data_IF_279388600338
#
_entry.id   IF_279388600338
#
_cell.length_a   1.000
_cell.length_b   1.000
_cell.length_c   1.000
_cell.angle_alpha   90.00
_cell.angle_beta   90.00
_cell.angle_gamma   90.00
#
_symmetry.space_group_name_H-M   'P 1'
#
loop_
_entity.id
_entity.type
_entity.pdbx_description
1 polymer ?
#
# COMPACT_ATOMS: atom_id res chain seq x y z
N UNK A 1 -13.15 -16.10 -24.25
CA UNK A 1 -11.84 -16.67 -24.00
C UNK A 1 -11.34 -16.78 -24.79
N UNK A 2 -9.74 -16.86 -23.71
CA UNK A 2 -8.17 -16.52 -24.84
C UNK A 2 -7.79 -17.48 -25.53
N UNK A 3 -7.50 -17.69 -26.87
CA UNK A 3 -6.58 -18.42 -27.45
C UNK A 3 -5.51 -19.11 -26.97
N UNK A 4 -5.30 -20.83 -27.17
CA UNK A 4 -3.74 -21.26 -27.22
C UNK A 4 -2.81 -20.07 -27.36
N UNK A 5 -3.09 -19.53 -28.93
CA UNK A 5 -1.56 -18.66 -29.42
C UNK A 5 -1.60 -17.20 -28.51
N UNK A 6 -2.67 -16.85 -28.31
CA UNK A 6 -2.92 -15.34 -27.08
C UNK A 6 -2.12 -15.40 -26.06
N UNK A 7 -2.09 -16.76 -25.14
CA UNK A 7 -1.81 -17.26 -23.76
C UNK A 7 -0.67 -17.55 -24.17
N UNK A 8 -0.07 -18.26 -25.22
CA UNK A 8 1.55 -18.24 -25.39
C UNK A 8 2.14 -17.12 -25.65
N UNK A 9 1.89 -15.94 -26.26
CA UNK A 9 1.90 -14.80 -26.60
C UNK A 9 2.19 -14.01 -25.10
N UNK A 10 0.87 -13.89 -24.41
CA UNK A 10 1.14 -13.39 -23.32
C UNK A 10 2.32 -13.90 -21.96
N UNK A 11 2.29 -15.09 -22.19
CA UNK A 11 3.26 -15.95 -21.25
C UNK A 11 4.86 -15.34 -22.16
N UNK A 12 5.07 -15.12 -23.12
CA UNK A 12 6.06 -14.48 -23.41
C UNK A 12 6.58 -13.10 -23.34
N UNK A 13 5.87 -12.53 -23.50
CA UNK A 13 6.32 -11.10 -23.06
C UNK A 13 5.70 -10.89 -21.50
N UNK A 14 4.87 -11.72 -21.05
CA UNK A 14 5.41 -11.43 -19.13
C UNK A 14 6.58 -12.06 -18.68
N UNK A 15 7.54 -13.16 -19.55
CA UNK A 15 8.46 -13.45 -18.89
C UNK A 15 9.48 -12.34 -19.78
N UNK A 16 9.56 -11.66 -20.59
CA UNK A 16 10.17 -11.10 -21.45
C UNK A 16 10.63 -9.58 -20.49
N UNK A 17 9.18 -8.84 -19.75
CA UNK A 17 9.16 -7.84 -19.08
C UNK A 17 9.49 -8.15 -17.56
N UNK A 18 9.59 -9.26 -16.93
CA UNK A 18 9.96 -9.64 -16.05
C UNK A 18 11.65 -9.50 -15.88
N UNK A 19 12.40 -10.20 -16.81
CA UNK A 19 13.23 -10.37 -16.98
C UNK A 19 14.02 -8.68 -16.96
N UNK A 20 13.30 -7.85 -18.03
CA UNK A 20 13.84 -6.84 -18.22
C UNK A 20 13.37 -5.93 -16.82
N UNK A 21 12.79 -6.34 -15.67
CA UNK A 21 12.09 -5.67 -14.41
C UNK A 21 13.32 -5.86 -13.65
N UNK A 22 13.88 -7.41 -13.40
CA UNK A 22 14.90 -7.43 -12.45
C UNK A 22 16.27 -6.76 -13.18
N UNK A 23 16.68 -6.68 -14.54
CA UNK A 23 17.99 -6.22 -14.63
C UNK A 23 17.68 -4.59 -13.94
N UNK A 24 16.91 -3.85 -14.17
CA UNK A 24 16.34 -2.60 -13.84
C UNK A 24 16.28 -2.39 -12.16
N UNK A 25 16.05 -3.30 -11.90
CA UNK A 25 15.92 -3.46 -9.84
C UNK A 25 17.29 -3.51 -9.59
N UNK A 26 18.29 -4.32 -10.21
CA UNK A 26 19.95 -4.40 -10.14
C UNK A 26 20.41 -3.04 -10.01
N UNK A 27 20.20 -2.31 -10.41
CA UNK A 27 20.55 -0.84 -10.51
C UNK A 27 20.23 0.25 -9.51
N UNK A 28 18.78 -0.20 -9.25
CA UNK A 28 18.93 0.91 -7.53
C UNK A 28 18.92 0.09 -6.56
N UNK A 29 19.04 -1.29 -6.16
CA UNK A 29 19.50 -2.14 -5.32
C UNK A 29 21.24 -1.60 -5.24
N UNK A 30 21.94 -1.76 -6.56
CA UNK A 30 23.32 -1.09 -6.56
C UNK A 30 23.69 0.64 -5.60
N UNK A 31 22.80 0.93 -5.97
CA UNK A 31 22.42 2.34 -5.72
C UNK A 31 22.19 2.85 -4.47
N UNK A 32 21.61 1.84 -3.74
CA UNK A 32 20.76 1.93 -2.28
C UNK A 32 21.19 0.78 -1.42
N UNK A 33 22.50 0.77 -1.10
CA UNK A 33 22.88 -0.33 -0.14
C UNK A 33 22.12 -0.29 0.46
N UNK A 34 21.89 0.93 1.36
CA UNK A 34 21.19 1.50 2.84
C UNK A 34 19.46 0.27 2.48
N UNK A 35 18.71 0.08 1.38
CA UNK A 35 17.57 -0.79 1.21
C UNK A 35 17.61 -1.84 1.68
N UNK A 36 19.25 -2.40 2.23
CA UNK A 36 19.30 -4.15 2.37
C UNK A 36 18.54 -5.01 1.09
N UNK A 37 18.59 -5.21 -0.30
CA UNK A 37 18.03 -5.65 -1.28
C UNK A 37 18.64 -6.26 -2.07
N UNK A 38 20.03 -6.67 -1.78
CA UNK A 38 20.40 -7.44 -2.24
C UNK A 38 20.69 -8.56 -2.38
N UNK A 39 20.43 -9.28 -1.53
CA UNK A 39 19.61 -10.76 -1.52
C UNK A 39 18.44 -10.82 -2.57
N UNK A 40 18.29 -10.14 -3.56
CA UNK A 40 17.00 -9.82 -4.25
C UNK A 40 17.48 -10.02 -5.92
N UNK A 41 18.78 -9.58 -6.10
CA UNK A 41 19.81 -9.87 -7.33
C UNK A 41 19.88 -11.37 -7.45
N UNK A 42 19.26 -12.21 -8.36
CA UNK A 42 19.10 -13.58 -8.59
C UNK A 42 19.50 -14.52 -9.57
N UNK A 43 19.34 -13.00 -11.04
CA UNK A 43 20.41 -13.57 -12.33
C UNK A 43 21.75 -14.18 -11.84
N UNK A 44 22.16 -13.69 -11.26
CA UNK A 44 23.90 -13.92 -11.37
C UNK A 44 23.77 -15.59 -11.04
N UNK A 45 23.18 -15.65 -9.97
CA UNK A 45 23.00 -16.92 -9.44
C UNK A 45 22.52 -18.52 -10.21
N UNK A 46 21.54 -18.26 -11.22
CA UNK A 46 21.79 -18.95 -11.76
C UNK A 46 22.85 -19.48 -13.31
N UNK A 47 22.69 -21.47 -12.32
CA UNK A 47 23.66 -22.27 -13.52
C UNK A 47 23.14 -22.35 -14.61
N UNK A 48 23.18 -21.83 -15.46
CA UNK A 48 22.53 -22.13 -17.21
C UNK A 48 22.85 -23.46 -17.73
N UNK A 49 23.79 -24.11 -17.48
CA UNK A 49 24.33 -25.25 -17.87
C UNK A 49 23.50 -26.54 -17.03
N UNK A 50 23.10 -25.99 -15.92
CA UNK A 50 22.43 -27.47 -14.97
C UNK A 50 21.33 -27.12 -15.24
N UNK A 51 20.95 -26.23 -15.62
CA UNK A 51 19.39 -25.27 -15.24
C UNK A 51 18.63 -25.22 -13.61
N UNK A 52 19.50 -24.97 -13.10
CA UNK A 52 19.42 -24.62 -11.76
C UNK A 52 19.55 -23.07 -11.09
N UNK A 53 19.38 -22.46 -9.91
CA UNK A 53 19.32 -21.13 -9.39
C UNK A 53 19.66 -21.48 -8.10
N UNK A 54 21.19 -20.78 -7.68
CA UNK A 54 21.17 -21.31 -6.14
C UNK A 54 20.75 -20.16 -5.54
N UNK A 55 19.92 -20.75 -3.90
CA UNK A 55 19.09 -19.71 -3.06
C UNK A 55 19.42 -20.09 -1.78
N UNK A 56 20.08 -19.46 -1.13
CA UNK A 56 20.57 -19.63 0.19
C UNK A 56 21.43 -20.51 0.28
N UNK A 57 22.59 -21.27 -0.75
CA UNK A 57 23.86 -22.48 -0.80
C UNK A 57 22.59 -23.53 -1.54
N UNK A 58 21.59 -23.48 -1.85
CA UNK A 58 20.57 -24.79 -1.97
C UNK A 58 20.73 -24.37 -3.77
N UNK A 59 20.79 -25.49 -4.45
CA UNK A 59 20.91 -25.44 -6.01
C UNK A 59 19.16 -25.69 -5.68
N UNK A 60 17.94 -24.98 -6.85
CA UNK A 60 16.54 -25.42 -7.24
C UNK A 60 16.57 -25.64 -8.91
N UNK A 61 15.84 -26.60 -9.32
CA UNK A 61 15.40 -26.40 -10.65
C UNK A 61 14.46 -25.62 -11.22
N UNK A 62 15.12 -24.80 -12.36
CA UNK A 62 14.22 -23.90 -13.19
C UNK A 62 13.38 -24.08 -14.01
N UNK A 63 12.20 -23.89 -13.92
CA UNK A 63 10.55 -24.37 -14.23
C UNK A 63 11.28 -24.29 -15.97
N UNK A 64 12.16 -22.92 -16.50
CA UNK A 64 12.32 -22.73 -17.52
C UNK A 64 13.80 -22.19 -17.82
N UNK A 65 14.57 -23.01 -19.01
CA UNK A 65 16.19 -22.75 -18.92
C UNK A 65 16.41 -21.44 -19.88
N UNK A 66 14.86 -21.21 -21.15
CA UNK A 66 15.58 -20.07 -22.05
C UNK A 66 15.76 -18.89 -21.96
N UNK A 67 16.31 -18.34 -21.85
CA UNK A 67 17.25 -17.16 -21.27
C UNK A 67 17.88 -16.19 -22.27
N UNK A 68 17.22 -16.07 -23.25
CA UNK A 68 17.49 -15.41 -24.95
C UNK A 68 18.62 -14.20 -24.55
N UNK A 69 18.52 -13.25 -23.61
CA UNK A 69 18.72 -12.02 -23.44
C UNK A 69 19.40 -11.85 -22.15
N UNK A 70 19.57 -12.79 -21.16
CA UNK A 70 20.86 -13.15 -20.34
C UNK A 70 21.75 -13.41 -20.60
N UNK A 71 23.06 -12.24 -20.79
CA UNK A 71 24.43 -12.65 -21.15
C UNK A 71 24.87 -13.02 -19.81
N UNK A 72 25.47 -14.69 -19.72
CA UNK A 72 25.99 -15.28 -17.94
C UNK A 72 27.15 -14.65 -17.54
N UNK A 73 27.99 -13.24 -18.00
CA UNK A 73 28.99 -12.43 -17.66
C UNK A 73 28.36 -11.26 -17.48
N UNK A 74 27.08 -10.82 -17.58
CA UNK A 74 26.88 -9.62 -17.65
C UNK A 74 25.18 -9.85 -17.55
N UNK A 75 24.70 -10.75 -16.30
CA UNK A 75 23.37 -11.18 -16.52
C UNK A 75 22.01 -10.03 -16.21
N UNK A 76 22.26 -8.59 -15.94
CA UNK A 76 22.15 -7.44 -15.44
C UNK A 76 22.15 -6.67 -16.47
N UNK A 77 22.85 -6.82 -17.40
CA UNK A 77 22.81 -5.61 -18.50
C UNK A 77 21.59 -5.69 -20.06
N UNK A 78 20.92 -4.81 -19.97
CA UNK A 78 19.94 -4.43 -21.04
C UNK A 78 20.57 -5.03 -22.04
N UNK A 79 19.97 -5.40 -23.07
CA UNK A 79 19.86 -5.29 -24.75
C UNK A 79 19.56 -4.06 -25.28
N UNK A 80 20.12 -4.01 -26.30
CA UNK A 80 19.40 -2.75 -27.15
C UNK A 80 17.90 -2.63 -27.43
N UNK A 81 17.78 -3.40 -27.95
CA UNK A 81 15.54 -3.80 -27.81
C UNK A 81 15.12 -3.97 -26.25
N UNK A 82 15.85 -4.59 -25.30
CA UNK A 82 14.81 -4.28 -24.20
C UNK A 82 14.87 -2.63 -23.64
N UNK A 83 16.37 -1.62 -23.78
CA UNK A 83 16.63 -0.79 -23.96
C UNK A 83 15.16 0.17 -24.30
N UNK A 84 15.08 0.09 -25.51
CA UNK A 84 14.35 0.62 -26.50
C UNK A 84 12.88 0.25 -25.53
N UNK A 85 12.54 -0.45 -25.62
CA UNK A 85 11.26 -0.98 -24.55
C UNK A 85 11.04 -0.55 -24.05
N UNK A 86 12.18 -0.35 -23.24
CA UNK A 86 11.94 0.67 -21.05
C UNK A 86 11.54 2.51 -22.00
N UNK A 87 12.57 2.55 -22.74
CA UNK A 87 12.20 4.12 -23.43
C UNK A 87 10.86 4.39 -24.07
N UNK A 88 10.48 3.38 -25.08
CA UNK A 88 9.16 3.67 -24.69
C UNK A 88 7.87 3.57 -24.25
N UNK A 89 8.29 2.24 -22.97
CA UNK A 89 7.47 2.90 -22.07
C UNK A 89 7.36 3.94 -21.29
N UNK A 90 8.70 4.40 -20.70
CA UNK A 90 8.96 5.98 -20.05
C UNK A 90 7.98 6.85 -20.66
N UNK A 91 8.12 6.66 -22.03
CA UNK A 91 8.21 7.73 -23.18
C UNK A 91 6.34 7.74 -23.15
N UNK A 92 5.53 6.70 -22.95
CA UNK A 92 4.23 6.38 -23.29
C UNK A 92 3.46 7.05 -21.95
N UNK A 93 4.08 6.46 -20.99
CA UNK A 93 3.68 6.64 -19.70
C UNK A 93 3.97 8.23 -18.89
N UNK A 94 5.17 8.91 -19.42
CA UNK A 94 4.93 10.43 -19.44
C UNK A 94 4.20 11.10 -19.89
N UNK A 95 4.10 10.79 -21.17
CA UNK A 95 3.30 11.41 -22.10
C UNK A 95 1.91 11.20 -22.20
N UNK A 96 1.24 10.76 -20.86
CA UNK A 96 -0.28 10.22 -21.20
C UNK A 96 -1.16 11.39 -20.14
N UNK A 97 -1.70 12.23 -20.56
CA UNK A 97 -2.37 13.21 -19.81
C UNK A 97 -3.32 12.98 -18.89
N UNK A 98 -3.68 11.86 -18.93
CA UNK A 98 -4.69 11.45 -18.15
C UNK A 98 -4.40 10.47 -17.27
N UNK A 99 -2.92 10.13 -17.52
CA UNK A 99 -2.22 9.82 -16.44
C UNK A 99 -1.75 10.38 -15.32
N UNK A 100 -1.34 11.75 -15.72
CA UNK A 100 -0.69 13.03 -15.19
C UNK A 100 -1.87 13.34 -14.63
N UNK A 101 -2.89 13.68 -14.88
CA UNK A 101 -3.51 13.94 -13.95
C UNK A 101 -4.43 13.71 -12.79
N UNK A 102 -4.35 11.58 -12.94
CA UNK A 102 -4.53 11.24 -11.97
C UNK A 102 -3.48 10.99 -10.85
N UNK A 103 -2.49 10.80 -11.25
CA UNK A 103 -0.80 10.99 -10.66
C UNK A 103 -1.04 12.42 -9.90
N UNK A 104 -0.95 13.72 -10.43
CA UNK A 104 -1.36 14.73 -9.81
C UNK A 104 -2.61 15.03 -8.74
N UNK A 105 -3.56 14.22 -8.58
CA UNK A 105 -5.05 13.84 -7.98
C UNK A 105 -4.11 13.35 -6.46
N UNK A 106 -3.40 12.07 -6.74
CA UNK A 106 -3.19 11.37 -5.66
C UNK A 106 -2.34 12.04 -4.49
N UNK A 107 -1.08 12.62 -5.86
CA UNK A 107 0.10 13.70 -4.91
C UNK A 107 -0.88 14.79 -4.18
N UNK A 108 -1.54 15.19 -4.55
CA UNK A 108 -2.31 16.63 -4.03
C UNK A 108 -3.21 16.38 -3.08
N UNK A 109 -3.67 15.01 -2.92
CA UNK A 109 -4.61 14.81 -2.14
C UNK A 109 -4.39 13.37 -1.23
N UNK A 110 -3.89 12.68 -1.61
CA UNK A 110 -3.29 11.36 -1.18
C UNK A 110 -2.74 11.73 0.41
N UNK A 111 -2.21 10.74 0.99
CA UNK A 111 -1.58 11.00 2.14
C UNK A 111 -1.37 8.82 2.50
N UNK A 112 -0.38 8.87 3.55
CA UNK A 112 -0.33 7.41 4.08
C UNK A 112 -1.24 7.16 4.61
N UNK A 113 -1.53 8.17 6.03
CA UNK A 113 -2.25 8.33 6.29
C UNK A 113 -3.14 9.49 7.18
N UNK A 114 -4.67 9.22 7.26
CA UNK A 114 -5.61 10.58 7.37
C UNK A 114 -6.20 10.17 8.82
N UNK A 115 -6.37 11.37 9.67
CA UNK A 115 -7.15 11.64 10.94
C UNK A 115 -8.00 12.06 10.53
N UNK A 116 -9.46 11.49 11.03
CA UNK A 116 -10.30 12.21 10.57
C UNK A 116 -11.85 11.93 11.80
N UNK A 117 -12.28 12.83 12.10
CA UNK A 117 -12.89 12.43 12.99
C UNK A 117 -13.19 11.88 13.96
N UNK A 118 -12.41 11.71 14.86
CA UNK A 118 -11.82 10.59 15.60
C UNK A 118 -11.12 9.31 15.46
N UNK A 119 -11.05 9.08 13.84
CA UNK A 119 -10.52 7.70 13.46
C UNK A 119 -9.18 7.75 12.31
N UNK A 120 -8.40 7.10 12.84
CA UNK A 120 -7.12 7.12 12.32
C UNK A 120 -7.30 6.38 11.47
N UNK A 121 -6.84 6.57 9.86
CA UNK A 121 -7.16 5.99 8.65
C UNK A 121 -5.63 5.54 8.02
N UNK A 122 -5.18 4.35 7.62
CA UNK A 122 -3.75 4.04 7.05
C UNK A 122 -3.86 3.09 6.12
N UNK A 123 -3.20 2.28 5.43
CA UNK A 123 -2.84 1.57 4.44
C UNK A 123 -1.76 0.84 4.42
N UNK A 124 -1.78 -0.75 4.94
CA UNK A 124 -0.73 -1.66 4.59
C UNK A 124 -0.38 -1.68 6.25
N UNK A 125 0.89 -1.08 6.87
CA UNK A 125 1.65 -2.25 8.32
C UNK A 125 2.02 -0.88 9.16
N UNK A 126 1.82 -0.90 10.25
CA UNK A 126 2.58 0.12 11.56
C UNK A 126 3.62 -1.47 12.22
N UNK A 127 4.97 -0.68 11.24
CA UNK A 127 6.17 -1.56 12.02
C UNK A 127 5.84 -1.52 13.48
N UNK A 128 6.56 -2.83 13.69
CA UNK A 128 6.62 -2.67 14.86
C UNK A 128 7.48 -4.33 15.32
N UNK A 129 8.21 -3.67 16.68
CA UNK A 129 9.10 -5.03 17.15
C UNK A 129 7.71 -5.82 18.14
N UNK A 130 8.44 -7.59 18.23
CA UNK A 130 7.81 -8.46 18.70
C UNK A 130 7.24 -7.63 20.50
N UNK A 131 7.69 -6.92 20.94
CA UNK A 131 7.79 -6.31 22.64
C UNK A 131 5.99 -5.51 22.13
N UNK A 132 5.86 -4.91 21.33
CA UNK A 132 4.84 -4.05 20.68
C UNK A 132 5.36 -2.29 20.54
N UNK A 133 6.63 -2.41 20.95
CA UNK A 133 7.11 -0.68 20.41
C UNK A 133 7.17 -0.64 18.95
N UNK A 134 7.29 0.72 18.84
CA UNK A 134 7.43 1.10 17.37
C UNK A 134 9.00 0.55 17.03
N UNK A 135 8.75 -0.02 15.55
CA UNK A 135 10.37 -0.39 15.39
C UNK A 135 10.78 0.66 14.15
N UNK A 136 11.89 1.38 14.43
CA UNK A 136 13.16 2.21 14.09
C UNK A 136 13.40 1.69 12.82
N UNK A 137 13.38 2.65 11.83
CA UNK A 137 13.92 2.35 10.82
C UNK A 137 14.59 4.00 10.57
N UNK A 138 16.16 3.44 9.77
CA UNK A 138 17.21 4.29 9.05
C UNK A 138 17.06 4.63 7.98
N UNK A 139 16.78 6.43 7.86
CA UNK A 139 16.31 6.80 6.39
C UNK A 139 17.28 7.74 6.44
N UNK A 140 17.89 7.88 5.28
CA UNK A 140 19.17 9.11 5.29
C UNK A 140 20.35 9.40 6.47
N UNK A 141 19.77 8.40 7.41
CA UNK A 141 21.26 8.74 8.27
C UNK A 141 20.62 8.98 9.35
N UNK A 142 19.51 9.11 9.34
CA UNK A 142 18.30 9.33 11.02
C UNK A 142 17.45 8.61 11.08
N UNK A 143 16.53 7.90 12.39
CA UNK A 143 15.86 7.14 12.63
C UNK A 143 14.52 7.51 12.95
N UNK A 144 13.94 6.99 12.29
CA UNK A 144 12.20 7.22 12.46
C UNK A 144 11.15 6.00 12.74
N UNK A 145 10.68 6.38 13.64
CA UNK A 145 9.42 5.28 14.28
C UNK A 145 8.07 6.06 14.09
N UNK A 146 7.28 4.90 13.96
CA UNK A 146 5.69 5.39 14.64
C UNK A 146 4.76 6.66 13.46
N UNK A 147 4.74 7.33 13.83
CA UNK A 147 3.97 8.92 13.04
C UNK A 147 5.15 9.40 12.57
N UNK A 148 6.44 9.66 13.41
CA UNK A 148 7.74 9.68 12.22
C UNK A 148 7.97 9.49 10.93
N UNK A 149 7.81 7.92 11.35
CA UNK A 149 8.34 7.92 9.96
C UNK A 149 7.25 7.76 8.74
N UNK A 150 6.02 7.55 9.10
CA UNK A 150 4.95 7.83 7.89
C UNK A 150 5.00 9.46 7.36
N UNK A 151 5.24 10.14 8.38
CA UNK A 151 5.78 11.96 7.53
C UNK A 151 6.57 11.92 7.18
N UNK A 152 8.17 10.97 7.47
CA UNK A 152 9.33 10.75 6.82
C UNK A 152 8.92 10.21 5.41
N UNK A 153 8.01 8.82 5.07
CA UNK A 153 7.92 8.42 3.90
C UNK A 153 7.07 9.40 3.13
N UNK A 154 5.59 10.14 3.56
CA UNK A 154 4.82 11.14 2.65
C UNK A 154 5.57 12.30 1.94
N UNK A 155 7.22 12.63 2.74
CA UNK A 155 8.22 13.76 2.19
C UNK A 155 8.65 13.36 0.79
N UNK A 156 9.14 11.97 1.53
CA UNK A 156 10.24 11.34 0.15
C UNK A 156 9.61 11.26 -1.08
N UNK A 157 8.22 10.47 -0.41
CA UNK A 157 7.40 9.78 -1.94
C UNK A 157 7.08 11.41 -2.74
N UNK A 158 6.89 12.70 -2.47
CA UNK A 158 6.37 13.87 -2.85
C UNK A 158 7.92 14.33 -3.35
N UNK A 159 8.92 14.06 -2.67
CA UNK A 159 10.23 14.49 -3.31
C UNK A 159 10.69 13.81 -4.51
N UNK A 160 10.25 12.34 -4.75
CA UNK A 160 10.36 11.88 -5.78
C UNK A 160 9.81 12.30 -7.25
N UNK A 161 8.64 12.98 -6.77
CA UNK A 161 7.10 13.32 -8.14
C UNK A 161 8.05 14.83 -7.94
N UNK A 162 8.10 16.08 -7.27
CA UNK A 162 7.98 17.31 -7.60
C UNK A 162 9.20 18.07 -7.17
N UNK A 163 10.52 17.81 -6.69
CA UNK A 163 11.94 18.21 -6.22
C UNK A 163 12.24 18.47 -7.70
N UNK A 164 13.36 19.51 -7.34
CA UNK A 164 14.13 20.05 -8.65
C UNK A 164 15.38 19.29 -8.78
N UNK A 165 16.18 19.45 -7.44
CA UNK A 165 17.42 18.27 -7.15
C UNK A 165 17.11 17.30 -7.96
N UNK A 166 18.29 17.27 -8.70
CA UNK A 166 17.93 15.85 -9.16
C UNK A 166 18.75 14.40 -8.24
N UNK A 167 19.49 14.61 -7.54
CA UNK A 167 20.10 13.73 -6.10
C UNK A 167 18.64 13.42 -5.32
N UNK A 168 18.38 14.26 -4.54
CA UNK A 168 16.96 14.59 -4.09
C UNK A 168 15.95 13.40 -4.61
N UNK A 169 15.42 13.71 -5.90
CA UNK A 169 14.42 13.55 -7.07
C UNK A 169 14.43 12.21 -7.16
N UNK A 170 15.76 11.93 -7.25
CA UNK A 170 16.23 9.98 -7.45
C UNK A 170 16.17 9.52 -6.64
N UNK A 171 16.51 9.46 -5.24
CA UNK A 171 16.56 9.23 -3.78
C UNK A 171 15.12 8.65 -3.42
N UNK A 172 14.13 9.84 -3.83
CA UNK A 172 12.84 9.27 -3.47
C UNK A 172 12.31 8.70 -4.52
N UNK A 173 12.31 8.00 -5.95
CA UNK A 173 11.84 7.64 -6.88
C UNK A 173 12.03 6.26 -6.55
N UNK A 174 13.55 6.08 -6.40
CA UNK A 174 14.06 4.63 -5.83
C UNK A 174 13.47 4.43 -4.47
N UNK A 175 13.10 5.28 -3.69
CA UNK A 175 12.26 4.92 -2.43
C UNK A 175 10.68 4.43 -2.44
N UNK A 176 9.93 5.14 -3.68
CA UNK A 176 8.80 4.25 -3.94
C UNK A 176 8.62 3.13 -4.41
N UNK A 177 10.09 2.69 -5.12
CA UNK A 177 10.05 1.01 -5.80
C UNK A 177 10.28 0.58 -4.54
N UNK A 178 11.22 0.96 -3.53
CA UNK A 178 11.55 0.20 -1.95
C UNK A 178 10.25 0.07 -1.14
N UNK A 179 9.61 1.05 -1.02
CA UNK A 179 7.91 0.80 -1.02
C UNK A 179 7.13 -0.02 -1.61
N UNK A 180 7.30 -0.33 -2.47
CA UNK A 180 6.72 -1.60 -2.93
C UNK A 180 6.97 -2.99 -3.20
N UNK A 181 8.55 -3.02 -2.59
CA UNK A 181 8.99 -4.69 -2.24
C UNK A 181 10.41 -4.60 -1.19
N UNK A 182 10.37 -3.54 -0.51
CA UNK A 182 11.26 -3.63 0.51
C UNK A 182 11.37 -4.10 1.70
N UNK A 183 12.17 -5.10 2.27
CA UNK A 183 11.51 -5.36 3.39
C UNK A 183 11.71 -4.22 4.46
N UNK A 184 10.85 -3.67 5.19
CA UNK A 184 10.11 -2.85 6.26
C UNK A 184 9.96 -1.87 5.74
N UNK A 185 9.12 -2.01 4.52
CA UNK A 185 8.52 -1.08 3.70
C UNK A 185 6.70 -0.94 4.85
N UNK A 186 6.35 -0.15 5.10
CA UNK A 186 4.81 -0.29 5.92
C UNK A 186 3.74 -0.85 4.45
N UNK A 187 4.06 -0.42 3.73
CA UNK A 187 2.98 -0.90 2.19
C UNK A 187 3.69 -2.46 1.99
N UNK A 188 4.16 -2.89 2.24
CA UNK A 188 4.87 -4.27 1.29
C UNK A 188 4.80 -5.50 2.72
N UNK A 189 5.40 -5.07 4.06
CA UNK A 189 5.68 -5.62 5.50
C UNK A 189 5.82 -7.01 4.89
N UNK A 190 6.55 -7.36 4.51
CA UNK A 190 7.05 -9.00 3.92
C UNK A 190 8.90 -9.22 4.62
N UNK A 191 9.32 -9.62 4.61
CA UNK A 191 10.81 -9.82 4.54
C UNK A 191 11.44 -10.37 2.93
N UNK A 192 10.57 -10.69 2.24
CA UNK A 192 11.41 -10.43 1.04
C UNK A 192 9.52 -10.64 -0.05
N UNK A 193 10.12 -10.46 -1.21
CA UNK A 193 9.14 -10.19 -2.47
C UNK A 193 9.88 -11.46 -3.21
N UNK A 194 9.00 -12.65 -3.17
CA UNK A 194 9.36 -13.68 -3.66
C UNK A 194 9.08 -14.23 -5.42
N UNK A 195 8.91 -13.35 -5.90
CA UNK A 195 8.49 -13.15 -7.32
C UNK A 195 9.18 -13.74 -8.41
N UNK A 196 10.55 -13.67 -8.56
CA UNK A 196 11.81 -14.21 -8.98
C UNK A 196 11.38 -16.19 -8.55
N UNK A 197 11.01 -16.52 -7.34
CA UNK A 197 10.88 -18.06 -6.98
C UNK A 197 9.51 -17.93 -7.42
N UNK A 198 8.81 -17.71 -6.95
CA UNK A 198 7.26 -18.17 -7.72
C UNK A 198 7.17 -18.51 -9.25
N UNK A 199 7.98 -17.21 -10.13
CA UNK A 199 7.63 -17.77 -11.50
C UNK A 199 9.09 -18.83 -12.00
N UNK A 200 9.99 -18.38 -11.45
CA UNK A 200 10.71 -20.03 -12.03
C UNK A 200 10.99 -20.99 -11.30
N UNK A 201 10.63 -20.92 -10.24
CA UNK A 201 10.82 -22.52 -8.98
C UNK A 201 9.54 -23.04 -8.91
N UNK A 202 9.26 -24.44 -8.93
CA UNK A 202 8.29 -25.41 -8.73
C UNK A 202 8.02 -25.66 -7.60
N UNK A 203 9.14 -25.30 -6.65
CA UNK A 203 9.17 -25.76 -4.53
C UNK A 203 8.49 -24.26 -4.68
N UNK A 204 7.24 -24.81 -4.21
CA UNK A 204 6.43 -23.79 -3.38
C UNK A 204 7.03 -23.53 -1.89
N UNK A 205 7.62 -24.59 -0.89
CA UNK A 205 8.86 -23.59 0.13
C UNK A 205 9.77 -22.20 -0.06
N UNK A 206 9.98 -21.82 -1.53
CA UNK A 206 10.86 -21.32 -1.63
C UNK A 206 9.90 -19.98 -2.23
N UNK A 207 8.47 -20.07 -2.20
CA UNK A 207 8.21 -19.03 -2.36
C UNK A 207 7.33 -17.92 -0.70
N UNK A 208 7.30 -18.84 -0.02
CA UNK A 208 6.61 -18.04 1.08
C UNK A 208 7.50 -16.77 1.37
N UNK A 209 6.71 -16.02 2.11
CA UNK A 209 7.05 -14.60 2.70
C UNK A 209 6.55 -14.42 3.66
N UNK A 210 7.54 -13.97 4.46
CA UNK A 210 7.27 -13.99 5.94
C UNK A 210 6.49 -12.49 6.41
N UNK A 211 5.18 -12.30 6.75
CA UNK A 211 4.35 -11.22 7.74
C UNK A 211 5.53 -10.62 8.15
N UNK A 212 5.42 -9.50 8.46
CA UNK A 212 6.01 -8.39 9.60
C UNK A 212 5.37 -8.61 10.79
N UNK A 213 5.80 -8.06 12.10
CA UNK A 213 5.31 -8.51 13.29
C UNK A 213 4.04 -7.65 13.63
N UNK A 214 3.07 -6.94 12.63
CA UNK A 214 2.73 -5.74 13.21
C UNK A 214 1.28 -6.80 12.64
N UNK A 215 1.18 -7.44 11.74
CA UNK A 215 0.55 -8.81 11.45
C UNK A 215 -0.38 -9.75 11.95
N UNK A 216 0.59 -10.01 13.41
CA UNK A 216 0.12 -10.27 14.53
C UNK A 216 -0.16 -9.76 15.39
N UNK A 217 0.38 -8.42 15.86
CA UNK A 217 -0.14 -7.77 16.82
C UNK A 217 -1.05 -6.56 16.77
N UNK A 218 -1.68 -6.53 15.42
CA UNK A 218 -3.03 -5.65 15.57
C UNK A 218 -3.97 -6.74 16.06
N UNK A 219 -4.55 -7.28 16.70
CA UNK A 219 -5.43 -8.14 17.10
C UNK A 219 -5.47 -7.72 18.16
N UNK A 220 -4.51 -7.21 19.14
CA UNK A 220 -4.62 -6.88 20.75
C UNK A 220 -5.03 -4.91 20.42
N UNK A 221 -5.91 -4.66 21.87
CA UNK A 221 -6.42 -4.03 22.06
C UNK A 221 -5.30 -2.78 22.33
N UNK A 222 -4.10 -3.33 23.17
CA UNK A 222 -3.57 -2.05 23.81
C UNK A 222 -2.66 -1.68 22.59
N UNK A 223 -2.08 -2.52 21.34
CA UNK A 223 -1.31 -2.21 20.55
C UNK A 223 -2.47 -1.25 19.61
N UNK A 224 -3.46 -1.09 19.52
CA UNK A 224 -4.15 -0.24 18.84
C UNK A 224 -4.47 0.68 19.43
N UNK A 225 -4.60 1.14 20.40
CA UNK A 225 -4.79 2.33 21.12
C UNK A 225 -3.61 2.67 21.36
N UNK A 226 -2.12 2.47 21.51
CA UNK A 226 -0.75 2.84 21.15
C UNK A 226 -0.86 3.57 20.23
N UNK A 227 -0.92 2.63 18.87
CA UNK A 227 -0.84 3.83 17.48
C UNK A 227 -2.23 4.41 17.43
N UNK A 228 -3.29 4.50 17.72
CA UNK A 228 -4.63 5.92 18.40
C UNK A 228 -3.48 6.63 18.86
N UNK A 229 -3.03 6.92 20.05
CA UNK A 229 -2.38 8.13 21.02
C UNK A 229 -1.33 8.37 19.64
N UNK A 230 -0.25 7.43 19.55
CA UNK A 230 0.74 7.95 18.56
C UNK A 230 0.32 9.09 17.84
N UNK A 231 -0.82 8.99 17.38
CA UNK A 231 -1.26 9.89 16.20
C UNK A 231 -2.10 10.69 16.82
N UNK A 232 -2.28 11.15 17.49
CA UNK A 232 -2.91 12.17 18.62
C UNK A 232 -4.38 11.64 18.79
N UNK A 233 -4.78 10.06 18.47
CA UNK A 233 -6.12 10.43 18.14
C UNK A 233 -7.15 9.64 19.33
N UNK A 234 -7.47 10.34 20.15
CA UNK A 234 -7.83 10.15 21.28
C UNK A 234 -9.10 10.55 21.64
N UNK A 235 -10.10 9.88 22.56
CA UNK A 235 -11.64 10.05 22.72
C UNK A 235 -12.18 8.54 22.95
N UNK A 236 -13.48 8.37 23.48
CA UNK A 236 -14.49 7.44 23.78
C UNK A 236 -14.75 6.73 22.37
N UNK A 237 -15.01 7.13 21.44
CA UNK A 237 -15.15 6.79 20.04
C UNK A 237 -13.98 6.75 18.81
N UNK A 238 -12.82 6.09 18.89
CA UNK A 238 -11.84 5.71 18.11
C UNK A 238 -11.39 4.64 17.48
N UNK A 239 -11.27 4.67 16.08
CA UNK A 239 -10.86 3.21 15.39
C UNK A 239 -9.69 3.50 14.59
N UNK A 240 -8.94 2.65 14.44
CA UNK A 240 -8.51 2.63 13.27
C UNK A 240 -8.84 1.86 11.88
N UNK A 241 -9.32 2.67 10.59
CA UNK A 241 -9.75 2.03 9.83
C UNK A 241 -8.83 1.70 8.70
N UNK A 242 -7.97 0.65 8.38
CA UNK A 242 -6.75 0.04 8.24
C UNK A 242 -7.75 -1.28 6.53
N UNK A 243 -6.65 -0.44 5.18
CA UNK A 243 -6.89 -1.37 3.86
C UNK A 243 -5.96 -2.43 3.74
N UNK A 244 -5.81 -2.73 2.76
CA UNK A 244 -4.54 -4.14 2.01
C UNK A 244 -4.80 -5.39 2.45
N UNK A 245 -5.38 -5.55 3.47
CA UNK A 245 -5.43 -7.01 4.22
C UNK A 245 -6.81 -8.07 3.85
N UNK A 246 -6.41 -8.74 2.69
CA UNK A 246 -7.72 -9.56 2.61
C UNK A 246 -8.39 -10.07 3.47
N UNK A 247 -9.57 -9.71 3.82
CA UNK A 247 -10.01 -10.71 5.19
C UNK A 247 -10.89 -12.29 4.94
N UNK A 248 -9.81 -13.31 5.90
CA UNK A 248 -10.31 -14.74 5.04
C UNK A 248 -11.78 -15.16 5.54
N UNK A 249 -12.54 -14.33 5.69
CA UNK A 249 -14.17 -15.10 6.15
C UNK A 249 -14.05 -16.41 5.87
N UNK A 250 -13.61 -17.19 5.31
CA UNK A 250 -13.91 -18.57 4.81
C UNK A 250 -13.00 -19.45 5.82
N UNK A 251 -12.02 -18.50 6.20
CA UNK A 251 -11.47 -18.99 7.56
C UNK A 251 -11.51 -18.55 9.16
N UNK A 252 -13.09 -18.04 9.24
CA UNK A 252 -13.55 -17.44 10.46
C UNK A 252 -12.82 -16.25 10.68
N UNK A 253 -11.80 -15.10 9.64
CA UNK A 253 -11.59 -14.15 10.07
C UNK A 253 -12.41 -12.87 10.30
N UNK A 254 -12.81 -12.21 11.02
CA UNK A 254 -13.19 -11.02 11.05
C UNK A 254 -12.06 -9.80 10.86
N UNK A 255 -13.56 -8.88 10.03
CA UNK A 255 -12.87 -7.54 10.05
C UNK A 255 -12.67 -6.96 11.16
N UNK A 256 -12.96 -6.87 12.07
CA UNK A 256 -13.82 -6.55 13.13
C UNK A 256 -12.31 -7.05 14.50
N UNK A 257 -11.14 -6.48 14.57
CA UNK A 257 -10.52 -6.85 15.28
C UNK A 257 -10.05 -5.85 16.38
N UNK A 258 -9.24 -6.05 17.94
CA UNK A 258 -8.64 -5.72 19.20
C UNK A 258 -9.40 -5.12 19.51
N UNK A 259 -11.18 -5.77 19.54
CA UNK A 259 -11.96 -5.57 20.57
C UNK A 259 -12.89 -4.20 20.08
N UNK A 260 -13.05 -4.39 18.52
CA UNK A 260 -13.45 -3.47 18.30
C UNK A 260 -12.96 -1.77 17.58
N UNK A 261 -11.42 -1.98 18.18
CA UNK A 261 -10.41 -1.04 17.65
C UNK A 261 -9.78 -0.53 16.30
N UNK A 262 -9.74 -1.98 15.29
CA UNK A 262 -9.56 -2.50 14.35
C UNK A 262 -10.48 -2.59 13.24
N UNK A 263 -10.36 -1.65 12.30
CA UNK A 263 -11.93 -1.68 11.07
C UNK A 263 -11.09 -2.31 10.02
N UNK A 264 -10.62 -3.13 9.66
CA UNK A 264 -10.17 -3.70 8.18
C UNK A 264 -11.20 -3.65 6.68
N UNK A 265 -11.19 -3.17 6.20
CA UNK A 265 -11.87 -2.48 4.70
C UNK A 265 -11.23 -3.18 3.50
N UNK A 266 -12.07 -4.21 3.14
CA UNK A 266 -11.61 -4.45 2.03
C UNK A 266 -12.43 -4.73 0.82
N UNK A 267 -11.39 -4.09 -0.78
CA UNK A 267 -12.24 -3.80 -1.70
C UNK A 267 -12.95 -4.95 -2.19
N UNK A 268 -13.49 -6.20 -1.81
CA UNK A 268 -13.96 -7.63 -2.41
C UNK A 268 -14.45 -7.82 -3.70
N UNK A 269 -14.72 -6.35 -4.47
CA UNK A 269 -15.09 -6.60 -5.88
C UNK A 269 -14.42 -7.42 -7.35
N UNK A 270 -13.25 -7.27 -6.85
CA UNK A 270 -11.76 -8.43 -8.01
C UNK A 270 -12.52 -9.35 -7.53
N UNK A 271 -12.64 -10.11 -8.39
CA UNK A 271 -13.41 -11.42 -9.02
C UNK A 271 -12.07 -12.79 -8.53
N UNK A 272 -10.75 -12.38 -8.45
CA UNK A 272 -9.46 -12.99 -7.98
C UNK A 272 -9.26 -13.39 -6.38
N UNK A 273 -9.90 -12.07 -6.22
CA UNK A 273 -10.10 -12.17 -4.53
C UNK A 273 -11.16 -13.06 -3.75
N UNK A 274 -12.20 -12.99 -4.35
CA UNK A 274 -13.54 -13.82 -4.33
C UNK A 274 -13.70 -15.19 -3.96
N UNK A 275 -12.61 -16.13 -4.15
CA UNK A 275 -11.97 -17.64 -3.60
C UNK A 275 -11.23 -17.58 -2.50
N UNK A 276 -10.70 -16.56 -1.86
CA UNK A 276 -10.17 -16.36 -0.94
C UNK A 276 -11.13 -15.86 0.62
N UNK A 277 -11.56 -14.96 0.31
CA UNK A 277 -12.77 -13.76 1.18
C UNK A 277 -13.80 -14.79 1.26
N UNK A 278 -14.33 -15.43 0.29
CA UNK A 278 -15.59 -15.65 0.27
C UNK A 278 -16.74 -14.61 0.10
N UNK A 279 -16.36 -13.31 -0.13
CA UNK A 279 -17.04 -12.30 0.06
C UNK A 279 -16.76 -11.23 -0.67
N UNK A 280 -17.79 -10.12 -1.54
CA UNK A 280 -17.23 -9.12 -2.35
C UNK A 280 -16.79 -7.94 -1.62
N UNK A 281 -16.51 -8.27 -0.17
CA UNK A 281 -15.63 -7.58 0.34
C UNK A 281 -16.26 -5.80 1.56
N UNK A 282 -16.05 -5.14 2.12
CA UNK A 282 -16.74 -4.54 3.02
C UNK A 282 -16.83 -3.24 2.80
N UNK A 283 -18.12 -2.39 3.32
CA UNK A 283 -17.78 -0.85 3.41
C UNK A 283 -18.25 -0.61 4.68
N UNK A 284 -17.18 0.28 5.04
CA UNK A 284 -17.53 0.93 6.40
C UNK A 284 -17.99 2.36 6.09
N UNK A 285 -19.16 2.28 6.79
CA UNK A 285 -20.28 3.70 6.58
C UNK A 285 -20.23 4.56 7.81
N UNK A 286 -20.03 5.79 7.72
CA UNK A 286 -19.93 6.80 9.27
C UNK A 286 -20.99 7.96 8.71
N UNK A 287 -21.76 7.80 9.68
CA UNK A 287 -22.86 8.76 9.61
C UNK A 287 -23.26 9.49 11.24
N UNK A 288 -24.10 10.24 11.50
CA UNK A 288 -24.35 11.14 12.58
C UNK A 288 -24.79 10.28 13.91
N UNK A 289 -25.17 8.76 13.85
CA UNK A 289 -25.58 7.82 14.72
C UNK A 289 -24.48 6.59 14.44
N UNK A 290 -23.44 7.06 13.95
CA UNK A 290 -21.87 5.87 14.29
C UNK A 290 -21.50 5.22 12.94
N UNK A 291 -20.55 4.39 13.38
CA UNK A 291 -19.77 3.15 11.99
C UNK A 291 -21.28 1.93 11.83
N UNK A 292 -21.41 1.75 11.06
CA UNK A 292 -21.60 0.65 10.14
C UNK A 292 -21.03 -0.37 9.54
N UNK A 293 -20.47 -1.39 9.67
CA UNK A 293 -19.49 -2.35 8.45
C UNK A 293 -20.82 -3.27 7.66
N UNK A 294 -20.60 -3.14 6.68
CA UNK A 294 -21.55 -3.78 5.50
C UNK A 294 -20.76 -4.60 5.29
N UNK A 295 -20.93 -6.04 4.88
CA UNK A 295 -20.53 -6.87 4.19
C UNK A 295 -21.20 -7.51 2.87
N UNK A 296 -20.76 -7.15 1.77
CA UNK A 296 -21.30 -7.64 0.40
C UNK A 296 -21.00 -8.99 0.25
N UNK A 297 -21.97 -9.51 -0.73
CA UNK A 297 -22.08 -10.66 -1.29
C UNK A 297 -21.79 -10.94 -2.93
N UNK A 298 -20.87 -11.88 -3.43
CA UNK A 298 -20.48 -11.73 -4.74
C UNK A 298 -21.69 -11.97 -5.34
N UNK A 299 -21.98 -11.65 -6.79
CA UNK A 299 -22.60 -11.81 -8.19
C UNK A 299 -22.01 -12.95 -9.01
N UNK A 300 -23.06 -13.22 -9.05
CA UNK A 300 -22.97 -14.40 -10.04
C UNK A 300 -22.53 -14.15 -11.70
N UNK A 301 -24.15 -13.45 -11.82
CA UNK A 301 -23.97 -12.66 -13.31
C UNK A 301 -25.54 -11.92 -13.28
N UNK A 302 -24.92 -10.44 -14.41
CA UNK A 302 -26.37 -9.70 -14.70
C UNK A 302 -27.75 -10.70 -14.85
N UNK A 303 -27.24 -12.02 -15.61
CA UNK A 303 -28.49 -12.24 -16.01
C UNK A 303 -29.58 -13.45 -14.61
N UNK A 304 -28.25 -13.85 -13.80
CA UNK A 304 -28.74 -14.36 -12.55
C UNK A 304 -29.64 -13.29 -11.70
N UNK A 305 -29.05 -12.15 -11.59
CA UNK A 305 -29.58 -11.59 -10.90
C UNK A 305 -30.86 -10.87 -11.31
N UNK A 306 -30.93 -10.57 -12.67
CA UNK A 306 -32.43 -10.42 -13.06
C UNK A 306 -33.37 -11.37 -13.26
N UNK A 307 -32.58 -12.28 -13.47
CA UNK A 307 -33.86 -13.52 -13.05
C UNK A 307 -34.39 -13.92 -11.81
N UNK A 308 -33.54 -14.13 -10.95
CA UNK A 308 -33.58 -14.37 -9.98
C UNK A 308 -34.21 -13.15 -8.77
N UNK A 309 -34.63 -11.69 -9.39
CA UNK A 309 -34.43 -10.47 -8.52
C UNK A 309 -33.50 -10.76 -7.38
N UNK A 310 -32.33 -10.82 -7.65
CA UNK A 310 -31.03 -10.78 -6.58
C UNK A 310 -30.75 -9.49 -6.54
N UNK A 311 -31.12 -8.56 -5.67
CA UNK A 311 -30.61 -7.25 -5.19
C UNK A 311 -29.72 -7.51 -4.21
N UNK A 312 -28.34 -6.36 -3.91
CA UNK A 312 -27.17 -7.03 -3.46
C UNK A 312 -27.67 -7.03 -1.94
N UNK A 313 -27.86 -8.25 -1.65
CA UNK A 313 -27.60 -8.82 0.11
C UNK A 313 -26.30 -8.37 0.48
N UNK A 314 -26.72 -7.58 1.72
CA UNK A 314 -25.78 -7.13 2.27
C UNK A 314 -25.81 -7.45 3.92
N UNK A 315 -24.86 -8.13 4.29
CA UNK A 315 -24.81 -8.04 6.10
C UNK A 315 -24.51 -7.20 6.67
N UNK A 316 -25.11 -6.65 7.48
CA UNK A 316 -25.02 -5.25 8.34
C UNK A 316 -24.45 -5.81 10.08
N UNK A 317 -23.32 -5.59 10.05
CA UNK A 317 -22.51 -5.50 11.40
C UNK A 317 -22.62 -4.27 11.83
N UNK A 318 -23.37 -3.73 12.45
CA UNK A 318 -23.29 -2.66 13.80
C UNK A 318 -21.61 -2.57 14.06
N UNK A 319 -20.76 -2.05 14.28
CA UNK A 319 -19.60 -1.47 15.02
C UNK A 319 -19.70 -0.86 16.27
N UNK A 320 -20.44 0.43 15.94
CA UNK A 320 -20.84 1.49 16.76
C UNK A 320 -21.95 2.30 16.77
N UNK A 321 -22.74 2.37 17.92
CA UNK A 321 -23.35 3.27 17.93
C UNK A 321 -23.17 4.54 18.92
N UNK A 322 -23.30 5.75 18.25
CA UNK A 322 -23.28 6.75 19.26
C UNK A 322 -24.46 7.28 19.86
N UNK A 323 -23.80 6.93 21.69
CA UNK A 323 -25.20 7.36 22.45
C UNK A 323 -26.08 8.67 21.99
N UNK A 324 -25.04 10.08 21.58
CA UNK A 324 -25.65 11.30 21.10
C UNK A 324 -25.37 11.00 19.58
N UNK A 325 -26.61 11.49 19.09
CA UNK A 325 -26.53 11.73 17.84
C UNK A 325 -25.30 13.12 17.20
N UNK A 326 -24.22 13.28 16.68
CA UNK A 326 -22.59 13.83 16.62
C UNK A 326 -23.40 15.06 15.82
N UNK A 327 -23.06 15.96 15.53
CA UNK A 327 -23.70 17.44 15.25
C UNK A 327 -22.62 17.70 14.45
N UNK A 328 -22.49 18.79 13.12
CA UNK A 328 -21.06 19.36 12.18
C UNK A 328 -20.47 19.86 13.66
N UNK A 329 -20.84 20.38 14.75
CA UNK A 329 -19.55 21.19 15.77
C UNK A 329 -18.84 20.26 16.79
N UNK A 330 -19.30 18.88 16.29
CA UNK A 330 -18.28 17.97 16.87
C UNK A 330 -17.45 17.26 15.61
N UNK A 331 -17.44 17.18 14.54
CA UNK A 331 -16.97 16.97 13.60
C UNK A 331 -15.16 17.52 13.26
N UNK A 332 -14.29 17.70 12.98
CA UNK A 332 -12.78 18.22 12.75
C UNK A 332 -13.49 19.64 11.92
N UNK A 333 -14.19 19.28 11.01
CA UNK A 333 -14.62 20.75 10.18
C UNK A 333 -15.65 21.43 11.21
N UNK A 334 -16.24 21.55 11.99
CA UNK A 334 -16.84 22.18 12.71
C UNK A 334 -15.71 22.15 13.98
N UNK A 335 -14.75 22.37 14.54
CA UNK A 335 -13.49 22.94 14.67
C UNK A 335 -13.08 23.86 14.28
N UNK A 336 -12.83 23.69 13.06
CA UNK A 336 -11.98 24.51 12.03
C UNK A 336 -13.06 25.47 12.02
N UNK A 337 -14.56 25.43 11.56
CA UNK A 337 -14.99 26.78 11.58
C UNK A 337 -15.53 27.62 12.71
N UNK A 338 -15.66 26.78 13.87
CA UNK A 338 -15.00 27.44 14.93
C UNK A 338 -14.34 28.57 15.51
N UNK A 339 -12.75 27.60 14.75
CA UNK A 339 -11.55 28.73 15.11
C UNK A 339 -12.20 29.91 14.39
N UNK A 340 -12.47 29.62 12.74
CA UNK A 340 -12.64 30.51 11.87
C UNK A 340 -13.30 31.68 12.47
N UNK A 341 -14.64 31.52 13.02
CA UNK A 341 -15.21 32.26 13.59
C UNK A 341 -14.49 33.38 15.09
N UNK A 342 -13.76 32.31 15.76
CA UNK A 342 -12.91 33.34 16.80
C UNK A 342 -11.97 34.43 16.18
N UNK A 343 -11.38 33.70 15.34
CA UNK A 343 -10.60 34.71 14.21
C UNK A 343 -11.22 35.98 14.12
N UNK A 344 -12.47 35.61 13.00
CA UNK A 344 -13.11 36.72 12.49
C UNK A 344 -13.60 37.72 13.72
N UNK A 345 -14.04 37.18 14.74
CA UNK A 345 -14.31 38.24 15.99
C UNK A 345 -13.18 39.25 16.50
N UNK A 346 -11.85 38.31 16.60
CA UNK A 346 -11.21 38.86 16.87
C UNK A 346 -10.31 39.81 15.57
N UNK A 347 -10.52 39.82 14.53
CA UNK A 347 -10.51 40.71 13.56
C UNK A 347 -11.21 42.12 13.86
N UNK A 348 -12.74 41.39 13.85
CA UNK A 348 -13.28 42.37 13.87
C UNK A 348 -13.34 43.50 14.91
N UNK A 349 -13.22 42.65 16.04
CA UNK A 349 -12.51 43.98 17.52
C UNK A 349 -11.12 44.62 17.03
N UNK A 350 -10.06 44.07 16.34
CA UNK A 350 -8.84 44.83 16.01
C UNK A 350 -9.57 46.15 14.82
N UNK A 351 -10.24 45.70 13.85
CA UNK A 351 -10.81 47.23 13.37
C UNK A 351 -11.21 48.12 13.87
N UNK A 352 -12.20 47.52 15.08
CA UNK A 352 -13.06 48.70 15.95
C UNK A 352 -12.15 49.28 16.95
N UNK A 353 -10.94 48.60 17.44
CA UNK A 353 -10.20 49.21 18.25
C UNK A 353 -9.10 50.36 17.58
N UNK A 354 -8.56 50.03 16.26
CA UNK A 354 -7.80 50.94 15.23
C UNK A 354 -6.45 50.03 15.35
N UNK A 355 -6.47 48.78 15.90
CA UNK A 355 -5.01 47.97 15.56
C UNK A 355 -4.93 47.77 14.38
N UNK A 356 -6.39 47.27 13.48
CA UNK A 356 -5.87 47.43 12.18
C UNK A 356 -6.74 48.02 11.45
N UNK A 357 -6.15 48.87 10.41
CA UNK A 357 -7.17 50.05 9.12
C UNK A 357 -7.39 49.33 8.36
N UNK A 358 -8.67 49.55 7.95
CA UNK A 358 -9.27 49.68 6.52
C UNK A 358 -8.28 50.19 5.64
N UNK A 359 -7.58 48.55 4.41
CA UNK A 359 -6.88 49.06 3.59
C UNK A 359 -7.99 49.93 2.21
N UNK A 360 -8.24 51.21 2.43
CA UNK A 360 -8.74 51.77 1.15
C UNK A 360 -8.81 51.29 -0.28
#
# INVERSE_FOLDING_TARGET
EISPKEESIIAKMHKAITIIQFKLEKEIIDSREEFDMKGRNLLHKIDFKRGTVELNGVDFPLKDTNFPTIDPTAPYKLTDEEQDVVKKLVTSFKGNEKLRKHINCLYSKGSLYLVRNGNLLYHGSMLMNEDGTFKKVRIQGEEYAGKALFDKIDSLVREGYYEKDPVKKKFGEDFIWFLWCGPYSPQFDKDKMATFERYFIADKATHKETKGVYSTLKNRKDICEKILEEFGVTGQYTHIINGHIPVKTTQGETPIKAEGKLLVIDGGFSKAYQEETGIAGYTLIFNSHGLKLVQHHPFESAESAALLGKDIISTTSVVEFVSNRMLVKDTDNGKRLRAQVEDLKKLLEAYRSGKVRQRG
#
